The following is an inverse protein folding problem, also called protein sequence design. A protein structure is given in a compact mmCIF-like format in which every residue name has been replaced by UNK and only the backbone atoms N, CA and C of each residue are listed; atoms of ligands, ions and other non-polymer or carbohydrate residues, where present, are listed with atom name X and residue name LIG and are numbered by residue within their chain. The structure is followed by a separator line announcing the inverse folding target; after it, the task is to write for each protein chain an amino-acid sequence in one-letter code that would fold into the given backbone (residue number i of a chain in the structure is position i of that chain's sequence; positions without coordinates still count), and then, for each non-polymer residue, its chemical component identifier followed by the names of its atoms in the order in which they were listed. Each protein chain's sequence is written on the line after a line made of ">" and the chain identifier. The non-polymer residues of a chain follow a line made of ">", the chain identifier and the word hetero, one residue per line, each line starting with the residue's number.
data_IF_074906746309
#
_entry.id   IF_074906746309
#
_cell.length_a   1.000
_cell.length_b   1.000
_cell.length_c   1.000
_cell.angle_alpha   90.00
_cell.angle_beta   90.00
_cell.angle_gamma   90.00
#
_symmetry.space_group_name_H-M   'P 1'
#
loop_
_entity.id
_entity.type
_entity.pdbx_description
1 polymer ?
#
# COMPACT_ATOMS: atom_id res chain seq x y z
N UNK A 1 -0.47 15.35 3.66
CA UNK A 1 -1.41 15.82 3.53
C UNK A 1 -0.89 17.56 2.67
N UNK A 2 0.06 17.95 3.25
CA UNK A 2 0.61 19.56 2.64
C UNK A 2 0.99 19.52 1.20
N UNK A 3 1.24 18.13 1.21
CA UNK A 3 2.16 18.00 -0.12
C UNK A 3 1.29 17.88 -1.27
N UNK A 4 -0.38 17.29 -1.12
CA UNK A 4 -1.19 16.99 -1.84
C UNK A 4 -2.09 18.42 -2.05
N UNK A 5 -2.13 19.25 -1.09
CA UNK A 5 -2.60 20.51 -1.32
C UNK A 5 -1.85 21.04 -2.15
N UNK A 6 -0.82 21.51 -2.09
CA UNK A 6 0.42 21.91 -2.99
C UNK A 6 0.44 21.79 -4.25
N UNK A 7 0.17 20.45 -4.25
CA UNK A 7 -0.45 19.68 -6.34
C UNK A 7 -1.79 19.90 -6.78
N UNK A 8 -2.21 20.68 -6.01
CA UNK A 8 -3.90 20.92 -6.68
C UNK A 8 -4.73 20.30 -6.44
N UNK A 9 -4.24 18.77 -5.85
CA UNK A 9 -5.69 17.69 -5.38
C UNK A 9 -6.78 18.42 -5.59
N UNK A 10 -7.82 18.26 -5.63
CA UNK A 10 -9.59 18.05 -5.50
C UNK A 10 -9.81 17.91 -4.28
N UNK A 11 -10.07 19.03 -3.95
CA UNK A 11 -10.63 19.17 -2.49
C UNK A 11 -11.81 18.45 -2.10
N UNK A 12 -12.52 17.48 -2.54
CA UNK A 12 -13.50 16.29 -2.65
C UNK A 12 -12.58 14.88 -2.44
N UNK A 13 -11.42 14.93 -3.51
CA UNK A 13 -10.55 13.30 -2.88
C UNK A 13 -9.67 13.95 -1.86
N UNK A 14 -9.20 14.63 -1.31
CA UNK A 14 -8.85 15.23 -0.28
C UNK A 14 -9.12 14.49 1.21
N UNK A 15 -10.45 15.29 1.17
CA UNK A 15 -11.71 14.88 2.16
C UNK A 15 -12.32 13.98 2.26
N UNK A 16 -12.38 12.68 0.66
CA UNK A 16 -12.11 11.74 0.93
C UNK A 16 -11.48 10.62 1.86
N UNK A 17 -9.80 11.14 1.54
CA UNK A 17 -8.60 10.01 2.14
C UNK A 17 -8.92 11.02 3.41
N UNK A 18 -9.06 12.32 3.73
CA UNK A 18 -8.92 12.42 5.48
C UNK A 18 -10.19 11.02 5.95
N UNK A 19 -11.51 11.18 5.26
CA UNK A 19 -12.25 10.38 6.26
C UNK A 19 -11.79 9.09 6.06
N UNK A 20 -11.56 8.60 4.99
CA UNK A 20 -10.56 7.07 4.71
C UNK A 20 -9.59 6.90 5.97
N UNK A 21 -9.16 7.74 6.35
CA UNK A 21 -7.75 8.00 7.57
C UNK A 21 -8.64 7.48 8.54
N UNK A 22 -9.55 8.18 8.64
CA UNK A 22 -10.36 8.32 10.20
C UNK A 22 -11.48 7.28 10.43
N UNK A 23 -11.50 6.34 9.67
CA UNK A 23 -12.47 5.20 9.66
C UNK A 23 -11.92 4.29 9.46
N UNK A 24 -10.64 4.20 9.01
CA UNK A 24 -9.57 2.80 8.78
C UNK A 24 -7.79 2.93 8.91
N UNK A 25 -7.90 3.23 10.67
CA UNK A 25 -6.74 3.16 11.24
C UNK A 25 -5.84 2.56 11.19
N UNK A 26 -4.67 2.63 11.08
CA UNK A 26 -3.83 1.64 11.10
C UNK A 26 -3.30 0.64 12.33
N UNK A 27 -3.23 -0.22 12.76
CA UNK A 27 -2.80 -1.01 13.70
C UNK A 27 -1.84 -0.49 14.88
N UNK A 28 -1.66 -0.33 16.00
CA UNK A 28 -0.76 0.33 16.93
C UNK A 28 1.06 -0.14 16.40
N UNK A 29 0.76 -1.53 16.11
CA UNK A 29 2.00 -2.47 15.83
C UNK A 29 2.30 -2.66 14.52
N UNK A 30 1.42 -1.66 13.54
CA UNK A 30 1.56 -1.46 11.91
C UNK A 30 1.88 -0.44 11.62
N UNK A 31 1.99 0.51 12.57
CA UNK A 31 2.48 1.48 12.51
C UNK A 31 3.58 1.95 11.78
N UNK A 32 4.81 0.98 12.13
CA UNK A 32 6.09 1.25 11.40
C UNK A 32 6.23 0.90 9.96
N UNK A 33 5.27 -0.22 9.78
CA UNK A 33 4.68 -0.24 8.13
C UNK A 33 4.18 0.97 7.38
N UNK A 34 4.02 1.99 7.86
CA UNK A 34 3.37 2.98 6.81
C UNK A 34 4.61 3.69 6.15
N UNK A 35 5.10 3.46 5.11
CA UNK A 35 5.68 4.28 4.67
C UNK A 35 6.22 5.42 4.61
N UNK A 36 7.64 5.85 4.90
CA UNK A 36 7.49 7.49 4.72
C UNK A 36 8.14 7.55 3.60
N UNK A 37 8.05 7.58 2.47
CA UNK A 37 8.31 8.21 1.47
C UNK A 37 9.69 9.22 1.39
N UNK A 38 10.60 8.96 0.92
CA UNK A 38 11.91 10.31 0.38
C UNK A 38 11.94 11.10 -0.40
N UNK A 39 11.04 10.34 -1.20
CA UNK A 39 10.63 11.28 -2.85
C UNK A 39 9.54 11.37 -2.69
N UNK A 40 8.64 12.55 -3.31
CA UNK A 40 7.19 12.57 -3.45
C UNK A 40 6.91 12.61 -4.90
N UNK A 41 5.99 12.07 -5.19
CA UNK A 41 5.54 11.64 -6.70
C UNK A 41 4.83 12.80 -7.22
N UNK A 42 5.15 13.50 -8.58
CA UNK A 42 4.60 14.53 -8.87
C UNK A 42 3.68 14.43 -10.24
N UNK A 43 2.38 14.78 -10.60
CA UNK A 43 1.62 14.36 -11.60
C UNK A 43 0.16 14.55 -11.04
N UNK A 44 -0.91 15.78 -10.82
CA UNK A 44 -1.87 15.69 -10.47
C UNK A 44 -3.08 14.66 -10.65
N UNK A 45 -2.98 14.54 -12.15
CA UNK A 45 -3.66 13.66 -13.00
C UNK A 45 -3.65 12.37 -12.64
N UNK A 46 -2.09 11.68 -12.13
CA UNK A 46 -2.25 10.69 -12.07
C UNK A 46 -2.40 10.22 -10.55
N UNK A 47 -2.05 11.18 -9.47
CA UNK A 47 -2.61 11.31 -7.82
C UNK A 47 -4.44 10.97 -8.25
N UNK A 48 -4.68 12.34 -9.17
CA UNK A 48 -6.44 12.00 -8.85
C UNK A 48 -6.79 10.79 -9.06
N UNK A 49 -6.25 10.12 -10.20
CA UNK A 49 -6.80 9.10 -10.27
C UNK A 49 -6.72 7.92 -9.94
N UNK A 50 -5.99 7.55 -9.55
CA UNK A 50 -5.00 6.37 -8.08
C UNK A 50 -6.02 6.84 -7.08
N UNK A 51 -6.15 8.31 -6.08
CA UNK A 51 -6.83 8.25 -5.64
C UNK A 51 -8.33 7.92 -5.34
N UNK A 52 -9.26 8.15 -6.82
CA UNK A 52 -10.24 8.30 -6.61
C UNK A 52 -10.56 6.31 -7.02
N UNK A 53 -9.55 5.74 -7.36
CA UNK A 53 -9.77 4.28 -7.53
C UNK A 53 -9.89 3.68 -6.36
N UNK A 54 -8.85 3.89 -5.60
CA UNK A 54 -8.50 3.62 -4.17
C UNK A 54 -9.70 3.67 -3.62
N UNK A 55 -10.39 5.04 -3.50
CA UNK A 55 -11.67 5.44 -3.02
C UNK A 55 -13.11 4.47 -3.44
N UNK A 56 -13.12 3.53 -4.00
CA UNK A 56 -13.98 3.21 -4.83
C UNK A 56 -13.57 1.51 -4.65
N UNK A 57 -12.72 1.37 -3.88
CA UNK A 57 -12.02 0.28 -3.30
C UNK A 57 -11.60 -0.76 -4.35
N UNK A 58 -10.88 -0.13 -5.64
CA UNK A 58 -10.40 -0.67 -6.60
C UNK A 58 -8.53 -0.99 -6.62
N UNK A 59 -8.16 -1.95 -7.25
CA UNK A 59 -6.67 -2.07 -7.12
C UNK A 59 -6.10 -1.13 -8.13
N UNK A 60 -5.00 -1.54 -7.89
CA UNK A 60 -4.41 0.16 -8.92
C UNK A 60 -3.14 -1.13 -9.69
N UNK A 61 -3.17 -1.09 -10.99
CA UNK A 61 -1.87 -1.89 -11.92
C UNK A 61 -1.38 -0.02 -12.30
N UNK A 62 0.04 0.08 -11.93
CA UNK A 62 1.00 0.67 -12.19
C UNK A 62 1.65 0.34 -13.13
N UNK A 63 1.54 1.01 -14.51
CA UNK A 63 2.47 0.01 -15.33
C UNK A 63 3.17 1.55 -16.50
N UNK A 64 4.09 1.15 -16.92
CA UNK A 64 5.09 2.43 -17.44
C UNK A 64 6.16 1.92 -17.97
N UNK A 65 7.07 2.90 -18.50
CA UNK A 65 9.11 2.17 -18.61
C UNK A 65 9.25 2.67 -17.28
N UNK A 66 10.57 1.86 -17.53
CA UNK A 66 11.60 1.99 -16.36
C UNK A 66 12.04 3.40 -15.51
N UNK A 67 12.07 4.27 -14.27
CA UNK A 67 12.15 4.99 -13.98
C UNK A 67 11.66 5.71 -13.84
N UNK A 68 9.88 5.05 -14.14
CA UNK A 68 9.31 6.43 -14.10
C UNK A 68 8.35 7.05 -13.01
N UNK A 69 9.25 6.25 -11.58
CA UNK A 69 8.24 6.33 -10.33
C UNK A 69 7.30 5.89 -10.10
N UNK A 70 6.94 4.95 -10.16
CA UNK A 70 6.36 4.20 -10.13
C UNK A 70 6.12 3.18 -8.23
N UNK A 71 7.40 3.10 -7.91
CA UNK A 71 7.40 2.52 -6.26
C UNK A 71 7.33 4.12 -5.45
N UNK A 72 7.41 5.11 -6.35
CA UNK A 72 7.80 6.19 -5.32
C UNK A 72 6.27 6.23 -5.39
N UNK A 73 5.30 6.35 -6.47
CA UNK A 73 3.78 6.87 -6.21
C UNK A 73 2.91 5.85 -5.19
N UNK A 74 3.55 4.51 -5.49
CA UNK A 74 3.09 3.54 -4.48
C UNK A 74 3.43 3.82 -3.23
N UNK A 75 4.60 3.88 -2.76
CA UNK A 75 4.91 4.35 -1.22
C UNK A 75 3.95 5.72 -0.78
N UNK A 76 4.17 6.49 -1.09
CA UNK A 76 3.18 8.12 -1.43
C UNK A 76 2.02 8.02 -0.88
N UNK A 77 0.94 6.82 -2.24
CA UNK A 77 -0.01 6.30 -2.06
C UNK A 77 -0.67 5.65 -0.36
N UNK A 78 0.42 4.74 0.24
CA UNK A 78 0.50 4.40 0.99
C UNK A 78 0.04 4.89 2.29
N UNK A 79 1.28 5.94 2.29
CA UNK A 79 1.38 6.96 3.18
C UNK A 79 0.39 8.06 3.50
N UNK A 80 -0.45 8.49 2.32
CA UNK A 80 -1.23 9.56 2.50
C UNK A 80 -2.77 8.53 2.65
N UNK A 81 -2.86 7.41 2.52
CA UNK A 81 -3.94 6.80 3.09
C UNK A 81 -3.46 6.31 4.15
N UNK A 82 -2.41 6.39 5.22
CA UNK A 82 -1.77 5.86 6.53
C UNK A 82 -2.49 4.40 6.78
N UNK A 83 -2.08 3.68 5.73
CA UNK A 83 -1.64 1.89 5.98
C UNK A 83 -0.53 1.55 5.71
N UNK A 84 -0.39 0.59 6.37
CA UNK A 84 0.91 -0.42 6.42
C UNK A 84 1.06 -0.84 5.12
N UNK A 85 2.57 -0.74 4.66
CA UNK A 85 2.41 -1.49 3.03
C UNK A 85 3.12 -2.97 3.06
N UNK A 86 3.47 -3.85 2.39
CA UNK A 86 4.06 -4.82 2.23
C UNK A 86 4.30 -4.93 0.87
N UNK A 87 5.91 -5.28 0.53
CA UNK A 87 6.52 -5.28 -0.73
C UNK A 87 6.87 -6.22 -1.30
N UNK A 88 6.15 -7.37 -2.57
CA UNK A 88 6.88 -8.42 -3.10
C UNK A 88 7.86 -8.20 -4.13
N UNK A 89 8.96 -8.79 -4.88
CA UNK A 89 9.00 -8.83 -5.64
C UNK A 89 8.99 -9.91 -6.37
N UNK A 90 7.91 -10.08 -7.66
CA UNK A 90 7.76 -11.02 -8.16
C UNK A 90 8.83 -11.97 -9.00
N UNK A 91 9.33 -12.93 -9.16
CA UNK A 91 9.76 -13.84 -10.30
C UNK A 91 9.74 -15.25 -10.17
N UNK A 92 9.91 -15.81 -11.71
CA UNK A 92 9.54 -17.21 -11.99
C UNK A 92 9.57 -18.32 -11.14
N UNK A 93 10.35 -18.58 -9.88
CA UNK A 93 10.13 -18.69 -8.94
C UNK A 93 9.06 -19.09 -7.98
N UNK A 94 8.55 -17.76 -7.72
CA UNK A 94 7.46 -17.53 -6.77
C UNK A 94 5.84 -18.51 -6.86
N UNK A 95 5.90 -18.66 -5.93
CA UNK A 95 4.58 -19.93 -5.48
C UNK A 95 3.84 -19.09 -4.86
N UNK A 96 3.20 -19.91 -4.77
CA UNK A 96 1.38 -19.78 -3.74
C UNK A 96 1.93 -19.33 -1.65
N UNK A 97 3.20 -20.52 -1.28
CA UNK A 97 3.78 -20.52 -0.52
C UNK A 97 4.45 -19.33 -0.06
N UNK A 98 5.21 -18.56 -1.28
CA UNK A 98 5.74 -17.06 -1.00
C UNK A 98 4.89 -16.04 -0.85
N UNK A 99 3.64 -16.08 -1.19
CA UNK A 99 2.75 -15.05 -1.30
C UNK A 99 2.06 -15.18 0.10
N UNK A 100 1.35 -16.46 0.24
CA UNK A 100 -0.23 -16.23 1.16
C UNK A 100 0.53 -16.73 2.77
N UNK A 101 1.88 -18.00 2.21
CA UNK A 101 2.07 -18.59 3.52
C UNK A 101 2.22 -20.01 3.44
N UNK A 102 2.98 -20.84 4.47
CA UNK A 102 3.33 -21.47 4.52
C UNK A 102 3.32 -22.58 5.94
N UNK A 103 2.94 -23.68 6.21
CA UNK A 103 2.86 -24.66 7.48
C UNK A 103 4.19 -24.85 7.35
N UNK A 104 5.09 -24.50 8.76
CA UNK A 104 6.39 -24.82 9.40
C UNK A 104 6.42 -25.74 10.60
N UNK A 105 7.61 -27.14 10.75
CA UNK A 105 7.39 -27.61 11.57
C UNK A 105 8.66 -26.62 12.65
N UNK A 106 8.09 -26.54 14.06
CA UNK A 106 9.18 -25.38 14.59
C UNK A 106 8.51 -26.04 16.38
N UNK A 107 9.31 -26.77 17.55
CA UNK A 107 9.31 -26.94 18.66
C UNK A 107 8.52 -28.13 18.47
N UNK A 108 8.27 -29.49 17.93
CA UNK A 108 7.34 -30.20 17.53
C UNK A 108 6.24 -30.02 17.16
N UNK A 109 6.16 -28.82 17.01
CA UNK A 109 4.51 -28.50 16.47
C UNK A 109 4.68 -27.75 15.09
N UNK A 110 3.56 -28.21 14.36
CA UNK A 110 3.13 -26.88 12.77
C UNK A 110 2.86 -25.89 13.16
N UNK A 111 2.98 -25.04 12.69
CA UNK A 111 2.86 -23.59 12.97
C UNK A 111 2.78 -22.82 11.51
N UNK A 112 1.99 -22.13 11.52
CA UNK A 112 1.46 -21.25 10.07
C UNK A 112 2.48 -20.16 10.07
N UNK A 113 3.44 -20.24 8.94
CA UNK A 113 4.19 -18.56 8.93
C UNK A 113 3.44 -18.38 7.92
N UNK A 114 2.82 -16.67 8.02
CA UNK A 114 2.31 -16.00 7.34
C UNK A 114 3.16 -15.61 5.75
N UNK A 115 2.79 -15.25 4.71
CA UNK A 115 3.37 -14.42 3.71
C UNK A 115 2.45 -13.04 3.44
N UNK A 116 3.54 -12.13 2.69
CA UNK A 116 3.26 -10.48 3.09
C UNK A 116 1.76 -10.36 2.78
N UNK A 117 1.13 -11.40 1.11
CA UNK A 117 -0.08 -10.79 0.70
C UNK A 117 -1.17 -11.14 1.67
N UNK A 118 -0.91 -12.76 2.66
CA UNK A 118 -1.51 -12.64 3.58
C UNK A 118 -1.79 -11.92 4.80
N UNK A 119 -0.55 -11.62 5.11
CA UNK A 119 -0.44 -10.23 6.14
C UNK A 119 -1.54 -8.50 5.66
N UNK A 120 -1.14 -8.13 4.95
CA UNK A 120 -1.88 -7.39 4.01
C UNK A 120 -3.26 -7.29 3.81
N UNK A 121 -4.34 -8.76 3.93
CA UNK A 121 -5.28 -9.28 3.75
C UNK A 121 -6.06 -8.71 4.80
N UNK A 122 -5.27 -9.33 5.86
CA UNK A 122 -5.37 -10.05 7.29
C UNK A 122 -5.80 -8.27 8.23
N UNK A 123 -4.33 -7.67 7.47
CA UNK A 123 -4.72 -6.53 8.84
C UNK A 123 -5.26 -5.37 7.71
N UNK A 124 -5.51 -5.33 6.73
CA UNK A 124 -5.89 -4.25 5.68
C UNK A 124 -4.75 -3.37 5.65
N UNK A 125 -4.21 -3.32 3.90
CA UNK A 125 -3.03 -2.25 3.84
C UNK A 125 -2.87 -2.56 2.48
N UNK A 126 -1.79 -1.72 1.90
CA UNK A 126 -1.26 -1.72 0.43
C UNK A 126 -0.10 -2.65 0.24
#
# INVERSE_FOLDING_TARGET
>A
MEFLEQEHISPALLDGVRAYRAQYPAEPALQGRIPQPRYHYYGKEVWEAAIAALLCGENLLLAGSKATGKNVLAENLAQAFGRPAWDVSFHVSMDAAGLIGMDTFENGQVTFRPGPVYLCAKHGGF
#
